data_IF_720601732291
#
_entry.id   IF_720601732291
#
_cell.length_a   1.000
_cell.length_b   1.000
_cell.length_c   1.000
_cell.angle_alpha   90.00
_cell.angle_beta   90.00
_cell.angle_gamma   90.00
#
_symmetry.space_group_name_H-M   'P 1'
#
loop_
_entity.id
_entity.type
_entity.pdbx_description
1 polymer ?
#
# COMPACT_ATOMS: atom_id res chain seq x y z
N UNK A 1 -6.46 6.02 21.85
CA UNK A 1 -5.16 5.53 21.84
C UNK A 1 -4.25 5.82 20.32
N UNK A 2 -3.81 6.81 19.99
CA UNK A 2 -2.84 7.17 18.70
C UNK A 2 -1.26 7.27 19.28
N UNK A 3 -1.03 6.20 19.10
CA UNK A 3 0.53 5.96 19.51
C UNK A 3 1.34 7.36 18.63
N UNK A 4 2.19 8.03 19.53
CA UNK A 4 3.05 8.99 18.86
C UNK A 4 4.51 8.05 18.18
N UNK A 5 4.29 8.75 16.57
CA UNK A 5 5.35 8.18 16.03
C UNK A 5 6.05 9.30 15.60
N UNK A 6 6.73 10.32 16.80
CA UNK A 6 8.04 11.06 16.54
C UNK A 6 9.23 10.27 16.69
N UNK A 7 9.97 9.75 15.76
CA UNK A 7 10.95 8.84 15.36
C UNK A 7 11.53 9.55 14.37
N UNK A 8 11.35 10.85 13.91
CA UNK A 8 12.10 11.38 12.56
C UNK A 8 14.00 11.85 13.46
N UNK A 9 14.17 11.18 13.24
CA UNK A 9 15.93 11.49 13.60
C UNK A 9 16.02 13.02 13.15
N UNK A 10 16.84 13.47 13.97
CA UNK A 10 16.71 15.03 14.06
C UNK A 10 17.47 15.14 13.00
N UNK A 11 17.02 15.26 11.83
CA UNK A 11 17.79 16.18 10.61
C UNK A 11 18.28 17.57 10.91
N UNK A 12 19.61 17.56 11.41
CA UNK A 12 20.01 18.77 12.30
C UNK A 12 19.68 20.37 11.33
N UNK A 13 19.37 21.29 12.10
CA UNK A 13 18.82 22.41 11.64
C UNK A 13 19.61 22.98 10.33
N UNK A 14 20.89 22.75 10.12
CA UNK A 14 21.75 23.42 8.98
C UNK A 14 21.71 22.41 7.49
N UNK A 15 21.57 21.18 7.76
CA UNK A 15 21.04 20.08 6.53
C UNK A 15 19.61 20.61 6.34
N UNK A 16 18.68 20.73 6.95
CA UNK A 16 17.12 21.53 6.37
C UNK A 16 17.86 22.88 5.70
N UNK A 17 18.66 23.77 5.51
CA UNK A 17 18.57 25.08 5.30
C UNK A 17 18.97 25.40 3.40
N UNK A 18 19.52 24.61 2.80
CA UNK A 18 20.46 24.72 1.58
C UNK A 18 19.77 24.22 0.26
N UNK A 19 18.66 23.10 0.09
CA UNK A 19 18.02 23.02 -1.25
C UNK A 19 17.08 23.09 -0.62
N UNK A 20 15.73 23.91 -1.67
CA UNK A 20 14.30 23.75 -2.66
C UNK A 20 14.36 22.53 -2.85
N UNK A 21 13.78 21.59 -2.43
CA UNK A 21 13.55 20.10 -3.00
C UNK A 21 12.38 20.46 -4.59
N UNK A 22 12.88 20.24 -5.48
CA UNK A 22 12.32 20.74 -6.76
C UNK A 22 10.57 19.72 -6.57
N UNK A 23 10.07 20.04 -7.51
CA UNK A 23 8.62 19.56 -7.25
C UNK A 23 8.60 18.24 -7.32
N UNK A 24 9.35 17.24 -8.34
CA UNK A 24 9.37 16.69 -8.93
C UNK A 24 9.89 15.36 -7.42
N UNK A 25 11.25 16.12 -7.13
CA UNK A 25 11.53 15.54 -5.66
C UNK A 25 10.19 15.33 -4.50
N UNK A 26 9.67 16.13 -4.58
CA UNK A 26 8.22 16.42 -3.89
C UNK A 26 7.18 15.40 -3.67
N UNK A 27 6.77 15.41 -5.44
CA UNK A 27 6.18 14.71 -5.75
C UNK A 27 6.30 13.17 -4.88
N UNK A 28 7.59 12.82 -5.90
CA UNK A 28 8.10 11.16 -5.52
C UNK A 28 8.22 11.36 -3.83
N UNK A 29 8.60 12.13 -2.92
CA UNK A 29 8.49 11.71 -1.31
C UNK A 29 7.20 11.61 -0.81
N UNK A 30 6.06 12.93 -1.33
CA UNK A 30 4.68 12.73 -0.86
C UNK A 30 4.22 11.16 -1.81
N UNK A 31 4.04 10.76 -2.87
CA UNK A 31 3.96 9.73 -3.43
C UNK A 31 4.39 8.61 -2.60
N UNK A 32 5.33 8.50 -2.30
CA UNK A 32 5.69 7.17 -1.66
C UNK A 32 4.85 7.22 0.05
N UNK A 33 4.85 8.43 0.47
CA UNK A 33 4.60 8.18 1.83
C UNK A 33 3.01 8.25 1.88
N UNK A 34 2.35 9.04 1.07
CA UNK A 34 0.69 9.12 1.10
C UNK A 34 0.24 8.39 -0.29
N UNK A 35 0.66 8.01 -0.92
CA UNK A 35 0.35 6.76 -1.77
C UNK A 35 -0.69 7.39 -3.08
N UNK A 36 -1.26 6.92 -3.88
CA UNK A 36 -1.61 7.29 -4.72
C UNK A 36 -2.90 8.91 -5.36
N UNK A 37 -3.60 9.56 -3.69
CA UNK A 37 -4.33 10.46 -3.36
C UNK A 37 -3.52 11.55 -2.52
N UNK A 38 -2.13 11.27 -2.77
CA UNK A 38 -1.12 12.27 -1.94
C UNK A 38 -1.36 13.89 -2.30
N UNK A 39 -2.00 14.16 -3.47
CA UNK A 39 -2.34 15.63 -3.82
C UNK A 39 -3.62 16.09 -3.05
N UNK A 40 -4.19 15.35 -2.90
CA UNK A 40 -5.75 16.12 -2.87
C UNK A 40 -5.11 15.74 -0.78
N UNK A 41 -5.28 14.53 -0.20
CA UNK A 41 -4.75 14.48 0.92
C UNK A 41 -3.41 15.83 1.79
N UNK A 42 -2.66 16.26 0.60
CA UNK A 42 -2.25 17.23 1.09
C UNK A 42 -2.42 18.22 1.19
N UNK A 43 -3.52 18.64 -0.13
CA UNK A 43 -3.87 20.05 -0.21
C UNK A 43 -5.03 20.06 1.23
N UNK A 44 -5.62 19.15 1.55
CA UNK A 44 -6.47 19.39 3.12
C UNK A 44 -5.94 19.43 3.91
N UNK A 45 -4.65 19.20 3.98
CA UNK A 45 -3.75 19.43 5.15
C UNK A 45 -3.33 20.84 5.38
N UNK A 46 -3.18 21.53 4.08
CA UNK A 46 -2.69 22.97 3.68
C UNK A 46 -4.00 23.53 3.92
N UNK A 47 -5.61 23.76 3.10
CA UNK A 47 -6.47 24.09 4.15
C UNK A 47 -6.59 24.42 4.92
N UNK A 48 -6.58 23.01 5.71
CA UNK A 48 -7.02 22.72 7.09
C UNK A 48 -6.04 23.95 8.39
N UNK A 49 -4.84 24.52 7.70
CA UNK A 49 -3.92 24.95 8.46
C UNK A 49 -3.95 26.47 8.06
N UNK A 50 -4.27 26.38 7.09
CA UNK A 50 -4.11 28.25 6.53
C UNK A 50 -2.66 28.43 6.20
N UNK A 51 -1.58 27.55 6.14
CA UNK A 51 -0.06 27.83 6.22
C UNK A 51 0.35 26.93 4.93
N UNK A 52 1.51 27.62 4.55
CA UNK A 52 2.24 26.67 3.00
C UNK A 52 3.77 26.97 3.29
N UNK A 53 4.35 26.02 3.35
CA UNK A 53 5.91 26.03 3.58
C UNK A 53 6.31 26.55 1.88
N UNK A 54 7.05 27.57 2.04
CA UNK A 54 7.52 28.48 0.72
C UNK A 54 8.53 27.70 0.04
N UNK A 55 9.16 26.71 0.99
CA UNK A 55 10.25 25.86 0.54
C UNK A 55 10.46 24.96 -0.42
N UNK A 56 9.01 24.48 -0.69
CA UNK A 56 8.38 23.53 -1.65
C UNK A 56 7.76 24.35 -2.63
N UNK A 57 8.32 24.14 -4.19
CA UNK A 57 7.30 24.58 -5.45
C UNK A 57 6.62 23.40 -5.64
N UNK A 58 5.14 23.63 -5.64
CA UNK A 58 4.09 22.69 -5.75
C UNK A 58 3.65 23.50 -7.52
N UNK A 59 3.02 22.20 -7.75
CA UNK A 59 2.32 22.00 -9.19
C UNK A 59 1.40 23.03 -9.08
N UNK A 60 0.78 23.49 -10.28
CA UNK A 60 -0.51 23.98 -10.58
C UNK A 60 -2.17 23.33 -9.93
N UNK A 61 -1.70 21.69 -10.17
CA UNK A 61 -2.97 20.83 -10.16
C UNK A 61 -3.21 20.82 -8.46
N UNK A 62 -2.13 20.98 -7.53
CA UNK A 62 -2.09 20.93 -5.90
C UNK A 62 -2.54 22.05 -5.48
N UNK A 63 -2.33 23.58 -5.97
CA UNK A 63 -2.89 24.70 -5.58
C UNK A 63 -4.47 24.92 -6.22
N UNK A 64 -4.89 24.41 -7.38
CA UNK A 64 -6.41 24.00 -7.50
C UNK A 64 -7.06 23.54 -6.61
N UNK A 65 -6.19 21.79 -6.41
CA UNK A 65 -7.46 21.27 -5.19
C UNK A 65 -7.05 21.96 -3.62
N UNK A 66 -6.53 22.80 -3.49
CA UNK A 66 -6.62 23.74 -2.18
C UNK A 66 -7.31 24.88 -2.37
N UNK A 67 -7.56 25.57 -3.84
CA UNK A 67 -8.55 26.84 -4.21
C UNK A 67 -9.89 26.14 -3.95
N UNK A 68 -10.04 24.67 -4.64
CA UNK A 68 -11.11 23.98 -4.20
C UNK A 68 -11.89 23.98 -2.70
N UNK A 69 -11.20 23.66 -2.00
CA UNK A 69 -11.12 23.01 -0.61
C UNK A 69 -11.58 24.17 0.36
N UNK A 70 -10.97 25.63 0.18
CA UNK A 70 -10.69 26.26 1.54
C UNK A 70 -10.81 27.58 0.22
N UNK A 71 -10.85 27.98 -0.63
CA UNK A 71 -10.95 29.12 -1.50
C UNK A 71 -10.05 29.99 -1.22
N UNK A 72 -9.12 30.06 -2.29
CA UNK A 72 -7.79 31.21 -2.51
C UNK A 72 -7.77 32.45 -2.65
N UNK A 73 -7.67 33.30 -2.36
CA UNK A 73 -7.58 34.65 -2.61
C UNK A 73 -7.07 35.05 -4.51
N UNK A 74 -7.72 35.76 -4.98
CA UNK A 74 -7.98 36.27 -6.76
C UNK A 74 -6.47 36.39 -6.98
N UNK A 75 -5.90 37.31 -6.24
CA UNK A 75 -4.44 37.13 -6.27
C UNK A 75 -3.37 36.13 -6.68
N UNK A 76 -3.36 35.39 -5.69
CA UNK A 76 -3.04 34.10 -5.38
C UNK A 76 -3.32 32.75 -6.33
N UNK A 77 -4.64 32.74 -6.60
CA UNK A 77 -5.18 32.18 -7.93
C UNK A 77 -4.72 32.18 -9.06
N UNK A 78 -4.60 33.30 -9.57
CA UNK A 78 -3.95 33.81 -10.92
C UNK A 78 -2.41 33.13 -11.31
N UNK A 79 -1.60 33.88 -9.88
CA UNK A 79 -0.35 33.18 -9.67
C UNK A 79 -0.06 31.66 -9.77
N UNK A 80 -0.69 31.00 -8.94
CA UNK A 80 -0.68 29.95 -8.37
C UNK A 80 -1.28 28.58 -9.25
N UNK A 81 -2.50 28.96 -9.91
CA UNK A 81 -3.29 27.73 -10.21
C UNK A 81 -3.07 27.81 -11.83
N UNK A 82 -2.58 28.27 -12.30
CA UNK A 82 -2.40 29.03 -14.04
C UNK A 82 -3.27 28.80 -14.80
N UNK A 83 -2.96 28.51 -16.42
CA UNK A 83 -4.18 28.54 -17.00
C UNK A 83 -4.95 27.49 -17.52
N UNK A 84 -4.62 26.06 -17.08
CA UNK A 84 -5.64 25.11 -17.24
C UNK A 84 -6.87 24.82 -17.04
N UNK A 85 -7.98 23.98 -17.32
CA UNK A 85 -8.77 23.67 -16.37
C UNK A 85 -8.89 22.36 -15.64
N UNK A 86 -9.11 22.13 -14.31
CA UNK A 86 -9.42 20.89 -13.98
C UNK A 86 -10.87 20.96 -13.40
N UNK A 87 -11.70 19.90 -13.95
CA UNK A 87 -13.07 19.49 -13.10
C UNK A 87 -13.17 18.62 -11.79
N UNK A 88 -12.19 19.31 -10.77
CA UNK A 88 -12.23 18.90 -9.67
C UNK A 88 -13.64 17.89 -8.70
N UNK A 89 -14.56 19.10 -8.99
CA UNK A 89 -16.29 18.01 -8.61
C UNK A 89 -16.05 16.96 -9.18
N UNK A 90 -15.97 16.62 -10.69
CA UNK A 90 -16.61 15.12 -11.18
C UNK A 90 -15.18 14.56 -10.75
N UNK A 91 -14.29 14.72 -11.11
CA UNK A 91 -13.42 13.83 -10.28
C UNK A 91 -13.18 13.38 -8.75
N UNK A 92 -13.94 14.29 -8.30
CA UNK A 92 -14.07 14.01 -7.03
C UNK A 92 -15.47 13.02 -6.17
N UNK A 93 -16.02 13.25 -7.43
CA UNK A 93 -17.38 12.41 -7.38
C UNK A 93 -16.79 11.14 -8.04
N UNK A 94 -15.73 10.59 -8.50
CA UNK A 94 -15.45 9.07 -9.07
C UNK A 94 -14.68 8.71 -7.46
N UNK A 95 -13.91 9.40 -6.71
CA UNK A 95 -12.93 9.50 -5.70
C UNK A 95 -14.19 8.81 -4.40
N UNK A 96 -15.18 9.68 -4.39
CA UNK A 96 -16.40 9.61 -3.22
C UNK A 96 -17.24 8.20 -3.30
N UNK A 97 -16.88 7.54 -4.80
CA UNK A 97 -18.16 6.46 -4.95
C UNK A 97 -17.06 5.32 -4.79
N UNK A 98 -17.33 3.93 -4.07
CA UNK A 98 -16.23 3.15 -3.62
C UNK A 98 -16.69 2.08 -5.23
N UNK A 99 -17.30 2.00 -5.82
CA UNK A 99 -17.65 1.30 -6.93
C UNK A 99 -17.52 2.24 -7.60
N UNK A 100 -17.98 3.07 -8.23
CA UNK A 100 -16.91 4.18 -9.34
C UNK A 100 -14.93 3.66 -8.82
N UNK A 101 -14.95 4.35 -8.56
CA UNK A 101 -13.28 4.20 -8.21
C UNK A 101 -13.07 3.47 -8.25
N UNK A 102 -13.65 2.03 -7.96
CA UNK A 102 -12.91 0.47 -8.15
C UNK A 102 -13.25 0.59 -9.45
N UNK A 103 -14.17 0.94 -10.30
CA UNK A 103 -14.35 0.32 -12.09
C UNK A 103 -13.25 1.46 -12.20
N UNK A 104 -12.75 2.48 -11.83
CA UNK A 104 -11.69 3.03 -12.68
C UNK A 104 -10.27 2.83 -12.06
N UNK A 105 -9.90 2.87 -10.92
CA UNK A 105 -8.65 2.03 -10.42
C UNK A 105 -8.36 0.83 -11.00
N UNK A 106 -9.50 -0.15 -11.11
CA UNK A 106 -9.10 -1.35 -11.83
C UNK A 106 -8.44 -1.50 -13.06
N UNK A 107 -9.44 -0.54 -13.84
CA UNK A 107 -8.96 -0.36 -14.97
C UNK A 107 -7.53 -0.03 -15.54
N UNK A 108 -7.08 0.95 -14.92
CA UNK A 108 -6.15 1.69 -14.80
C UNK A 108 -4.93 1.06 -14.36
N UNK A 109 -5.19 0.44 -13.09
CA UNK A 109 -3.78 -0.90 -12.83
C UNK A 109 -3.81 -2.07 -13.98
N UNK A 110 -5.25 -2.49 -14.26
CA UNK A 110 -5.02 -2.98 -15.38
C UNK A 110 -4.28 -3.07 -16.80
N UNK A 111 -3.89 -1.51 -16.95
CA UNK A 111 -2.92 -0.88 -18.10
C UNK A 111 -3.89 -0.13 -18.81
N UNK A 112 -5.36 0.00 -18.71
CA UNK A 112 -6.00 0.52 -20.05
C UNK A 112 -5.58 2.11 -19.73
N UNK A 113 -5.57 2.90 -20.92
CA UNK A 113 -5.49 4.03 -20.92
C UNK A 113 -6.65 5.14 -19.85
N UNK A 114 -6.57 6.30 -19.70
CA UNK A 114 -7.63 7.30 -19.00
C UNK A 114 -8.92 7.10 -20.25
N UNK A 115 -8.33 6.92 -21.42
CA UNK A 115 -9.28 7.09 -22.43
C UNK A 115 -10.19 6.19 -22.45
N UNK A 116 -9.89 5.04 -22.24
CA UNK A 116 -10.34 3.53 -22.63
C UNK A 116 -11.06 3.23 -21.13
N UNK A 117 -10.63 3.15 -19.45
CA UNK A 117 -11.13 3.39 -18.70
C UNK A 117 -12.44 4.18 -18.49
N UNK A 118 -12.51 5.58 -19.19
CA UNK A 118 -13.77 6.43 -19.27
C UNK A 118 -14.18 5.57 -20.16
N UNK A 119 -14.08 5.30 -21.46
CA UNK A 119 -15.18 4.62 -22.58
C UNK A 119 -15.80 3.87 -21.63
N UNK A 120 -14.90 2.50 -20.94
CA UNK A 120 -15.43 1.49 -20.55
C UNK A 120 -16.74 1.93 -19.16
N UNK A 121 -16.32 2.59 -18.56
CA UNK A 121 -16.86 3.42 -17.50
C UNK A 121 -18.57 4.58 -17.55
N UNK A 122 -18.26 4.51 -18.58
CA UNK A 122 -19.39 5.44 -19.25
C UNK A 122 -19.22 7.23 -18.75
N UNK A 123 -18.11 7.38 -18.97
CA UNK A 123 -17.67 8.77 -18.30
C UNK A 123 -16.93 9.43 -19.22
N UNK A 124 -16.64 10.49 -19.71
CA UNK A 124 -15.91 11.90 -19.56
C UNK A 124 -14.14 11.58 -19.39
N UNK A 125 -13.56 10.89 -20.51
CA UNK A 125 -12.24 11.08 -20.59
C UNK A 125 -11.16 12.34 -19.80
N UNK A 126 -11.93 13.37 -20.38
CA UNK A 126 -11.23 14.53 -19.37
C UNK A 126 -11.41 14.34 -17.89
N UNK A 127 -12.20 14.10 -17.32
CA UNK A 127 -12.69 13.88 -15.99
C UNK A 127 -12.01 12.70 -15.31
N UNK A 128 -11.76 11.85 -16.20
CA UNK A 128 -10.65 10.15 -15.59
C UNK A 128 -9.14 10.86 -15.67
N UNK A 129 -8.94 12.02 -16.45
CA UNK A 129 -7.33 12.18 -16.65
C UNK A 129 -7.22 13.53 -15.11
N UNK A 130 -8.20 14.00 -14.87
CA UNK A 130 -8.39 14.50 -13.95
C UNK A 130 -8.60 14.28 -12.69
N UNK A 131 -8.79 12.72 -12.64
CA UNK A 131 -9.41 12.24 -11.34
C UNK A 131 -7.55 11.56 -11.56
N UNK A 132 -6.58 10.86 -12.33
CA UNK A 132 -5.94 10.41 -12.14
C UNK A 132 -4.52 11.16 -11.98
N UNK A 133 -4.77 12.59 -12.32
CA UNK A 133 -3.66 14.16 -11.74
C UNK A 133 -3.99 14.18 -10.20
N UNK A 134 -5.26 13.75 -9.49
CA UNK A 134 -6.05 14.74 -8.52
C UNK A 134 -5.91 13.33 -7.51
N UNK A 135 -6.19 12.26 -7.96
CA UNK A 135 -6.32 10.78 -7.06
C UNK A 135 -5.83 9.78 -7.21
N UNK A 136 -5.27 9.56 -8.51
CA UNK A 136 -4.36 8.27 -8.32
C UNK A 136 -3.39 8.97 -9.57
N UNK A 137 -2.65 8.68 -8.93
CA UNK A 137 -1.15 9.34 -9.08
C UNK A 137 0.16 8.31 -9.54
N UNK A 138 -0.75 7.21 -10.31
CA UNK A 138 0.12 6.23 -10.24
C UNK A 138 0.92 5.45 -11.48
N UNK A 139 -0.01 6.27 -12.49
CA UNK A 139 0.60 6.09 -14.14
C UNK A 139 2.35 5.73 -14.42
N UNK A 140 2.68 6.67 -13.78
CA UNK A 140 4.24 6.74 -13.97
C UNK A 140 4.88 5.65 -13.35
N UNK A 141 4.24 5.13 -12.17
CA UNK A 141 4.40 4.10 -11.41
C UNK A 141 3.78 2.83 -11.85
N UNK A 142 3.00 2.69 -12.41
CA UNK A 142 2.56 0.80 -13.34
C UNK A 142 3.76 -0.04 -12.58
N UNK A 143 4.80 0.57 -13.34
CA UNK A 143 5.68 -0.61 -13.73
C UNK A 143 6.82 -1.09 -11.97
N UNK A 144 6.69 0.29 -11.59
CA UNK A 144 7.05 -0.44 -9.40
C UNK A 144 6.28 -1.09 -9.02
N UNK A 145 6.04 -2.69 -9.19
CA UNK A 145 5.57 -3.71 -8.33
C UNK A 145 5.61 -3.35 -7.11
N UNK A 146 6.76 -2.92 -6.40
CA UNK A 146 6.66 -3.01 -4.38
C UNK A 146 5.96 -1.71 -4.30
N UNK A 147 5.94 -0.32 -4.92
CA UNK A 147 5.28 0.75 -4.55
C UNK A 147 3.54 0.13 -4.63
N UNK A 148 3.15 -0.37 -6.09
CA UNK A 148 2.08 -0.64 -5.93
C UNK A 148 1.24 -1.81 -4.68
N UNK A 149 2.44 -2.46 -4.45
CA UNK A 149 1.75 -3.66 -3.19
C UNK A 149 1.67 -2.79 -2.07
N UNK A 150 2.80 -2.06 -1.41
CA UNK A 150 2.64 -0.83 -0.17
C UNK A 150 1.33 -0.36 -0.24
N UNK A 151 0.75 0.68 -1.62
CA UNK A 151 -0.30 1.64 -1.20
C UNK A 151 -1.55 1.74 -2.20
N UNK A 152 -1.61 0.44 -2.73
CA UNK A 152 -3.01 0.10 -3.50
C UNK A 152 -3.22 -1.49 -2.96
N UNK A 153 -2.90 -2.58 -3.02
CA UNK A 153 -2.89 -3.77 -2.71
C UNK A 153 -3.09 -4.42 -1.36
N UNK A 154 -2.38 -3.41 -0.52
CA UNK A 154 -2.16 -3.87 1.14
C UNK A 154 -1.97 -2.21 1.57
N UNK A 155 -2.60 -1.29 1.88
CA UNK A 155 -2.27 -0.24 1.85
C UNK A 155 -2.73 -0.03 4.16
N UNK A 156 -1.46 -0.17 4.61
CA UNK A 156 -1.10 -0.60 5.84
C UNK A 156 -1.96 0.52 7.23
N UNK A 157 -2.85 1.72 6.43
CA UNK A 157 -2.97 2.53 7.38
C UNK A 157 -4.62 2.96 7.07
N UNK A 158 -5.53 1.62 6.25
CA UNK A 158 -7.25 2.22 6.20
C UNK A 158 -7.85 0.76 6.64
N UNK A 159 -9.07 0.86 6.66
CA UNK A 159 -9.92 -0.09 6.64
C UNK A 159 -10.23 -0.73 5.43
N UNK A 160 -9.04 -2.28 5.29
CA UNK A 160 -9.05 -1.95 3.70
C UNK A 160 -10.40 -2.86 2.89
N UNK A 161 -10.89 -2.11 2.06
CA UNK A 161 -11.88 -2.88 1.47
C UNK A 161 -11.11 -3.66 0.63
N UNK A 162 -11.23 -5.44 1.48
CA UNK A 162 -11.08 -6.29 0.31
C UNK A 162 -11.18 -6.82 -1.05
N UNK A 163 -12.50 -5.67 -1.46
CA UNK A 163 -12.95 -6.06 -2.63
C UNK A 163 -11.85 -5.50 -3.39
N UNK A 164 -12.07 -4.00 -3.26
CA UNK A 164 -11.13 -2.77 -3.56
C UNK A 164 -9.17 -3.68 -3.94
N UNK A 165 -8.77 -3.93 -2.51
CA UNK A 165 -7.56 -4.88 -3.00
C UNK A 165 -7.11 -5.80 -3.64
N UNK A 166 -7.74 -6.58 -4.17
CA UNK A 166 -8.32 -7.98 -4.39
C UNK A 166 -8.37 -7.67 -5.87
N UNK A 167 -9.08 -7.11 -6.21
CA UNK A 167 -9.93 -7.26 -7.58
C UNK A 167 -8.76 -5.86 -8.39
N UNK A 168 -8.08 -4.72 -7.44
CA UNK A 168 -6.83 -4.39 -7.79
C UNK A 168 -5.37 -4.94 -8.41
N UNK A 169 -5.24 -6.25 -7.67
CA UNK A 169 -4.09 -6.75 -7.73
C UNK A 169 -4.85 -7.79 -8.89
N UNK A 170 -5.72 -8.60 -8.82
CA UNK A 170 -5.82 -9.89 -9.58
C UNK A 170 -5.91 -8.83 -11.66
N UNK A 171 -6.87 -7.76 -11.61
CA UNK A 171 -6.92 -6.79 -12.49
C UNK A 171 -5.38 -6.16 -13.64
N UNK A 172 -3.82 -6.10 -12.40
CA UNK A 172 -2.75 -5.52 -12.29
C UNK A 172 -1.96 -6.48 -13.25
N UNK A 173 -2.64 -7.94 -12.41
CA UNK A 173 -1.67 -9.28 -12.33
C UNK A 173 -1.94 -9.95 -14.21
N UNK A 174 -3.64 -10.23 -14.58
CA UNK A 174 -4.44 -10.78 -15.30
C UNK A 174 -4.88 -9.51 -16.35
N UNK A 175 -4.55 -8.56 -16.62
CA UNK A 175 -4.73 -7.25 -17.54
C UNK A 175 -6.18 -7.25 -18.02
N UNK A 176 -6.17 -6.42 -18.94
CA UNK A 176 -7.84 -6.18 -19.13
C UNK A 176 -8.31 -7.09 -18.73
N UNK A 177 -8.45 -8.27 -19.63
CA UNK A 177 -9.60 -9.59 -19.83
C UNK A 177 -9.41 -10.05 -18.13
N UNK A 178 -8.93 -10.33 -17.41
CA UNK A 178 -9.11 -10.49 -16.05
C UNK A 178 -9.68 -8.87 -15.03
N UNK A 179 -9.83 -8.15 -15.30
CA UNK A 179 -10.23 -7.13 -14.55
C UNK A 179 -11.96 -6.77 -14.86
N UNK A 180 -12.17 -7.18 -16.35
CA UNK A 180 -13.29 -7.04 -16.83
C UNK A 180 -14.57 -7.99 -16.51
N UNK A 181 -13.23 -9.44 -16.30
CA UNK A 181 -14.07 -10.64 -16.02
C UNK A 181 -14.66 -10.27 -13.88
N UNK A 182 -13.84 -9.73 -13.54
CA UNK A 182 -14.31 -9.17 -12.16
C UNK A 182 -15.30 -8.42 -12.19
N UNK A 183 -14.86 -7.62 -12.52
CA UNK A 183 -16.06 -6.16 -12.65
C UNK A 183 -17.26 -6.61 -12.86
N UNK A 184 -17.65 -7.60 -14.10
CA UNK A 184 -18.96 -8.00 -14.41
C UNK A 184 -19.44 -8.66 -13.15
N UNK A 185 -18.91 -9.44 -12.37
CA UNK A 185 -19.23 -10.74 -11.43
C UNK A 185 -19.28 -10.01 -10.03
N UNK A 186 -18.41 -8.80 -9.50
CA UNK A 186 -18.33 -7.68 -8.10
C UNK A 186 -19.89 -7.51 -7.69
N UNK A 187 -21.32 -7.23 -8.62
CA UNK A 187 -22.49 -6.76 -8.21
C UNK A 187 -23.16 -8.50 -8.05
N UNK A 188 -23.10 -9.59 -7.92
CA UNK A 188 -23.15 -10.32 -8.36
C UNK A 188 -22.92 -11.73 -6.78
N UNK A 189 -21.81 -11.36 -6.09
CA UNK A 189 -20.77 -11.96 -5.02
C UNK A 189 -21.88 -12.38 -4.49
N UNK A 190 -22.35 -12.21 -3.66
CA UNK A 190 -23.77 -11.90 -2.61
C UNK A 190 -24.83 -12.43 -3.04
N UNK A 191 -25.54 -13.24 -4.52
CA UNK A 191 -26.24 -13.86 -4.72
C UNK A 191 -25.83 -15.35 -4.82
N UNK A 192 -27.00 -16.02 -4.14
CA UNK A 192 -27.08 -18.01 -3.89
C UNK A 192 -26.60 -18.36 -5.47
N UNK A 193 -25.51 -18.24 -5.64
CA UNK A 193 -25.07 -19.58 -6.66
C UNK A 193 -25.62 -21.02 -6.70
N UNK A 194 -25.51 -21.39 -8.22
CA UNK A 194 -26.08 -22.53 -8.28
C UNK A 194 -24.39 -23.62 -8.63
N UNK A 195 -24.49 -24.37 -7.85
CA UNK A 195 -22.59 -25.04 -7.86
C UNK A 195 -21.92 -26.39 -8.20
N UNK A 196 -23.65 -26.75 -9.14
CA UNK A 196 -23.90 -27.23 -9.94
C UNK A 196 -23.77 -27.19 -11.52
N UNK A 197 -23.46 -25.58 -11.41
CA UNK A 197 -23.12 -25.24 -12.80
C UNK A 197 -21.67 -24.36 -13.25
N UNK A 198 -21.33 -24.69 -13.88
CA UNK A 198 -19.44 -24.36 -14.11
C UNK A 198 -20.03 -22.52 -13.11
N UNK A 199 -20.73 -21.95 -14.20
CA UNK A 199 -20.68 -20.27 -13.45
C UNK A 199 -20.51 -19.77 -11.87
N UNK A 200 -21.95 -21.06 -11.74
CA UNK A 200 -21.70 -20.92 -10.50
C UNK A 200 -20.73 -21.61 -9.59
N UNK A 201 -20.07 -22.27 -9.86
CA UNK A 201 -18.78 -22.63 -9.25
C UNK A 201 -17.55 -21.67 -9.43
N UNK A 202 -17.65 -20.59 -10.60
CA UNK A 202 -16.51 -19.78 -10.58
C UNK A 202 -16.76 -18.74 -9.78
N UNK A 203 -18.35 -18.31 -9.89
CA UNK A 203 -18.64 -17.25 -8.89
C UNK A 203 -18.42 -17.34 -7.43
N UNK A 204 -18.79 -18.85 -7.11
CA UNK A 204 -17.72 -19.60 -5.75
C UNK A 204 -16.56 -19.34 -5.68
N UNK A 205 -15.74 -19.14 -6.19
CA UNK A 205 -14.13 -19.47 -6.42
C UNK A 205 -13.73 -18.03 -5.80
N UNK A 206 -14.47 -16.97 -7.27
CA UNK A 206 -14.13 -15.82 -6.64
C UNK A 206 -14.47 -15.44 -5.14
N UNK A 207 -15.58 -15.53 -4.59
CA UNK A 207 -16.09 -15.32 -3.45
C UNK A 207 -15.51 -15.97 -2.32
N UNK A 208 -14.73 -17.27 -2.24
CA UNK A 208 -13.91 -17.44 -1.86
C UNK A 208 -12.39 -17.13 -1.35
N UNK A 209 -12.05 -16.54 -2.92
CA UNK A 209 -10.90 -15.65 -2.87
C UNK A 209 -10.58 -14.27 -1.74
N UNK A 210 -12.19 -13.48 -2.20
CA UNK A 210 -12.21 -12.58 -1.51
C UNK A 210 -12.13 -12.58 0.27
N UNK A 211 -12.83 -13.76 0.95
CA UNK A 211 -13.10 -14.66 1.90
C UNK A 211 -11.63 -15.02 2.51
N UNK A 212 -10.89 -15.60 1.71
CA UNK A 212 -9.09 -15.92 1.94
C UNK A 212 -8.49 -14.69 2.38
N UNK A 213 -8.35 -13.17 1.24
CA UNK A 213 -7.69 -12.96 1.31
C UNK A 213 -7.85 -11.84 2.78
N UNK A 214 -9.47 -11.48 3.03
CA UNK A 214 -9.93 -11.33 4.03
C UNK A 214 -9.59 -11.79 6.05
N UNK A 215 -9.24 -13.48 5.48
CA UNK A 215 -9.11 -13.61 6.82
C UNK A 215 -7.56 -14.08 6.65
N UNK A 216 -6.50 -13.83 5.70
CA UNK A 216 -4.97 -13.23 5.79
C UNK A 216 -4.61 -12.40 6.48
N UNK A 217 -5.23 -11.26 6.17
CA UNK A 217 -5.48 -9.99 6.65
C UNK A 217 -5.83 -9.77 8.17
N UNK A 218 -6.63 -10.39 8.80
CA UNK A 218 -7.17 -10.38 10.18
C UNK A 218 -7.07 -10.98 10.89
N UNK A 219 -6.68 -12.81 10.67
CA UNK A 219 -6.22 -13.57 11.61
C UNK A 219 -5.41 -14.65 10.67
N UNK A 220 -4.22 -14.02 10.44
CA UNK A 220 -3.70 -15.45 9.42
C UNK A 220 -2.81 -16.29 10.57
N UNK A 221 -2.97 -16.27 11.82
CA UNK A 221 -2.59 -18.03 12.97
C UNK A 221 -3.48 -18.70 12.65
N UNK A 222 -5.33 -18.12 12.76
CA UNK A 222 -6.44 -19.17 12.63
C UNK A 222 -6.14 -20.04 11.26
N UNK A 223 -6.14 -19.06 9.98
CA UNK A 223 -5.46 -19.91 8.81
C UNK A 223 -3.99 -20.77 8.85
N UNK A 224 -3.76 -20.81 9.68
CA UNK A 224 -2.38 -21.37 10.21
C UNK A 224 -2.59 -22.51 10.78
N UNK A 225 -3.42 -22.73 11.72
CA UNK A 225 -4.41 -23.73 12.61
C UNK A 225 -5.14 -24.19 11.79
N UNK A 226 -5.87 -24.16 10.64
CA UNK A 226 -6.93 -24.77 9.72
C UNK A 226 -6.10 -25.14 9.04
N UNK A 227 -5.23 -25.24 8.52
CA UNK A 227 -4.10 -25.53 7.09
C UNK A 227 -2.98 -26.52 7.87
N UNK A 228 -2.89 -26.70 9.10
CA UNK A 228 -2.23 -27.79 9.60
C UNK A 228 -3.42 -29.08 10.19
N UNK A 229 -4.33 -28.47 10.32
CA UNK A 229 -5.72 -29.58 10.84
C UNK A 229 -5.96 -30.01 10.01
N UNK A 230 -6.64 -29.32 8.86
CA UNK A 230 -7.48 -30.13 7.45
C UNK A 230 -6.29 -30.61 6.24
N UNK A 231 -4.66 -30.53 6.83
CA UNK A 231 -3.64 -30.52 5.48
C UNK A 231 -3.86 -29.84 4.92
N UNK A 232 -2.62 -29.57 4.26
CA UNK A 232 -1.73 -28.56 3.48
C UNK A 232 -2.20 -28.54 1.96
N UNK A 233 -3.81 -28.20 1.92
CA UNK A 233 -4.42 -27.88 0.55
C UNK A 233 -4.10 -26.58 -0.43
N UNK A 234 -2.82 -26.02 -0.05
CA UNK A 234 -2.08 -25.39 -1.01
C UNK A 234 -0.84 -26.43 -2.30
N UNK A 235 -0.58 -27.52 -1.62
CA UNK A 235 0.14 -28.64 -2.41
C UNK A 235 -0.69 -29.11 -3.41
N UNK A 236 -2.02 -28.37 -3.92
CA UNK A 236 -2.48 -28.91 -5.01
C UNK A 236 -2.73 -27.39 -6.06
N UNK A 237 -2.45 -26.57 -5.89
CA UNK A 237 -2.48 -25.05 -6.21
C UNK A 237 -1.72 -25.34 -7.73
N UNK A 238 -1.50 -25.51 -8.81
CA UNK A 238 -0.52 -25.32 -9.60
C UNK A 238 0.34 -24.12 -9.32
N UNK A 239 1.37 -24.04 -9.65
CA UNK A 239 2.77 -23.12 -8.83
C UNK A 239 1.82 -21.56 -9.85
N UNK A 240 1.24 -20.96 -9.21
CA UNK A 240 0.85 -19.51 -9.33
C UNK A 240 2.14 -19.16 -8.61
N UNK A 241 2.58 -17.83 -9.80
CA UNK A 241 3.85 -17.40 -9.02
C UNK A 241 3.97 -16.68 -7.74
N UNK A 242 4.91 -17.24 -7.03
CA UNK A 242 5.33 -16.92 -5.62
C UNK A 242 5.47 -15.64 -5.74
N UNK A 243 4.77 -15.12 -5.04
CA UNK A 243 5.10 -13.39 -4.80
C UNK A 243 6.74 -13.04 -4.28
N UNK A 244 6.97 -12.19 -4.84
CA UNK A 244 8.45 -12.00 -3.98
C UNK A 244 8.31 -11.47 -2.59
N UNK A 245 7.37 -10.73 -2.27
CA UNK A 245 6.90 -10.53 -0.63
C UNK A 245 6.64 -11.77 -0.09
N UNK A 246 6.03 -12.91 -0.68
CA UNK A 246 5.91 -14.11 0.17
C UNK A 246 7.01 -14.85 0.25
N UNK A 247 7.88 -15.16 -0.71
CA UNK A 247 9.45 -15.44 -0.79
C UNK A 247 10.29 -14.51 0.48
N UNK A 248 10.01 -13.60 0.29
CA UNK A 248 10.75 -12.62 1.07
C UNK A 248 10.44 -12.67 2.82
N UNK A 249 8.90 -12.51 2.96
CA UNK A 249 8.41 -13.15 4.46
C UNK A 249 8.78 -14.17 4.65
N UNK A 250 8.49 -15.67 3.74
CA UNK A 250 9.01 -17.27 4.35
C UNK A 250 10.68 -17.17 4.81
N UNK A 251 11.51 -16.54 4.02
CA UNK A 251 12.83 -16.13 4.46
C UNK A 251 13.10 -15.34 5.56
N UNK A 252 12.41 -14.36 5.70
CA UNK A 252 12.39 -13.82 7.23
C UNK A 252 12.08 -14.70 8.36
N UNK A 253 11.15 -15.00 8.38
CA UNK A 253 10.45 -16.05 9.26
C UNK A 253 11.63 -17.26 9.57
N UNK A 254 11.83 -18.05 8.44
CA UNK A 254 13.05 -18.81 8.29
C UNK A 254 14.33 -18.23 9.13
N UNK A 255 15.05 -17.06 8.61
CA UNK A 255 15.69 -16.31 9.80
C UNK A 255 15.47 -16.30 11.08
N UNK A 256 14.75 -15.69 11.04
CA UNK A 256 14.00 -15.50 12.68
C UNK A 256 13.91 -16.81 13.53
N UNK A 257 12.89 -18.29 12.87
CA UNK A 257 13.55 -19.18 13.81
C UNK A 257 14.41 -19.74 13.60
N UNK A 258 15.41 -19.17 12.68
CA UNK A 258 16.77 -20.39 13.35
C UNK A 258 17.40 -19.27 14.50
N UNK A 259 17.30 -18.00 14.68
CA UNK A 259 18.09 -17.19 15.66
C UNK A 259 17.19 -17.01 16.90
N UNK A 260 15.54 -17.47 16.81
CA UNK A 260 15.16 -17.88 18.51
C UNK A 260 15.52 -19.13 18.53
N UNK A 261 15.98 -20.27 17.83
CA UNK A 261 16.24 -21.60 18.31
C UNK A 261 17.86 -21.52 18.46
N UNK A 262 18.48 -20.43 18.23
CA UNK A 262 19.78 -20.63 18.46
C UNK A 262 20.07 -20.06 20.20
N UNK A 263 19.04 -19.36 20.63
CA UNK A 263 19.08 -18.56 21.84
C UNK A 263 18.38 -19.91 22.88
N UNK A 264 17.73 -20.51 22.43
CA UNK A 264 17.31 -22.06 23.02
C UNK A 264 18.55 -22.90 23.09
N UNK A 265 19.40 -22.83 22.36
CA UNK A 265 20.40 -24.08 22.81
C UNK A 265 22.06 -23.76 23.61
N UNK A 266 22.17 -21.89 23.68
CA UNK A 266 22.68 -21.65 24.36
C UNK A 266 22.44 -21.90 25.89
N UNK A 267 22.06 -22.53 26.62
CA UNK A 267 21.59 -22.81 27.94
C UNK A 267 22.39 -23.99 28.51
N UNK A 268 23.04 -25.09 27.93
CA UNK A 268 23.26 -26.14 27.78
C UNK A 268 25.50 -26.51 27.75
N UNK A 269 26.11 -25.61 28.82
CA UNK A 269 27.24 -26.35 29.02
C UNK A 269 28.01 -25.66 29.37
N UNK A 270 28.08 -25.66 30.86
CA UNK A 270 29.04 -25.02 31.57
C UNK A 270 29.37 -26.52 32.73
N UNK A 271 30.66 -26.47 32.63
CA UNK A 271 30.86 -27.89 33.82
C UNK A 271 31.32 -27.18 34.86
N UNK A 272 30.38 -27.33 35.67
CA UNK A 272 30.83 -27.25 36.88
C UNK A 272 31.99 -28.49 37.53
N UNK A 273 33.07 -27.34 37.70
CA UNK A 273 34.03 -28.81 38.97
C UNK A 273 34.43 -28.12 40.00
N UNK A 274 34.04 -28.36 40.83
CA UNK A 274 34.49 -28.28 42.36
C UNK A 274 35.84 -29.10 42.43
N UNK A 275 36.72 -29.17 43.04
CA UNK A 275 37.70 -29.65 43.33
C UNK A 275 39.38 -29.19 43.97
N UNK A 276 39.92 -28.43 44.73
CA UNK A 276 40.82 -28.44 45.72
C UNK A 276 42.06 -29.05 45.67
N UNK A 277 42.94 -28.10 46.68
CA UNK A 277 44.42 -28.57 46.15
C UNK A 277 45.33 -28.09 45.36
N UNK A 278 46.29 -27.45 45.70
CA UNK A 278 47.43 -26.85 47.16
C UNK A 278 48.58 -26.22 46.66
N UNK A 279 48.86 -25.11 47.31
CA UNK A 279 50.42 -24.74 47.75
C UNK A 279 51.32 -24.65 46.98
N UNK A 280 51.93 -23.54 46.46
CA UNK A 280 53.33 -23.30 46.23
C UNK A 280 53.42 -21.74 46.69
N UNK A 281 53.89 -21.16 47.61
CA UNK A 281 54.58 -19.53 48.16
C UNK A 281 55.86 -20.07 47.42
N UNK A 282 56.47 -18.72 46.57
CA UNK A 282 57.33 -18.07 46.76
C UNK A 282 57.34 -16.92 46.90
N UNK A 283 57.85 -16.28 48.15
CA UNK A 283 58.40 -14.98 47.77
C UNK A 283 59.79 -14.67 47.26
N UNK A 284 59.75 -13.58 46.33
CA UNK A 284 60.98 -12.81 46.78
C UNK A 284 61.02 -11.49 46.76
N UNK A 285 61.47 -10.81 47.50
CA UNK A 285 61.98 -9.50 47.98
C UNK A 285 62.56 -8.74 46.69
N UNK A 286 62.56 -7.39 46.16
CA UNK A 286 63.40 -6.25 46.48
C UNK A 286 62.32 -5.27 46.17
N UNK A 287 62.45 -4.04 46.30
CA UNK A 287 62.87 -2.91 47.42
C UNK A 287 61.51 -2.16 47.44
#
# INVERSE_FOLDING_TARGET
MLDDYEDTEPLTLDDIRQKRMSAEEFRRYWRSTLGPSWRWIKAGRVAARRRVSGRVERGSVFWRCVDYIDGLPADMRDKLCGDGQLDISSAEAIYRDPVKRLEVDARLVAGLSPEEAAARCGLNAETVRDYCEIFFDVLDSLRATDWLAIHIFDPADEAIDNLYTTVCRESYQGGPAVCEYWLERVPHLDEPCDLTTIAGREMKRLHLTLLQDRLMRTTPDRLGEIAIRVGDLSSQLPPSFVNASDVIGRRAAQQLGLLLNRDDNGAQTLPFTNGTHSLVDHQTHIA
#
